data_IF_656657573399
#
_entry.id   IF_656657573399
#
_cell.length_a   1.000
_cell.length_b   1.000
_cell.length_c   1.000
_cell.angle_alpha   90.00
_cell.angle_beta   90.00
_cell.angle_gamma   90.00
#
_symmetry.space_group_name_H-M   'P 1'
#
loop_
_entity.id
_entity.type
_entity.pdbx_description
1 polymer ?
#
# COMPACT_ATOMS: atom_id res chain seq x y z
N UNK A 1 -32.22 9.83 -4.73
CA UNK A 1 -31.05 10.50 -3.74
C UNK A 1 -30.70 9.93 -2.40
N UNK A 2 -30.24 8.94 -2.97
CA UNK A 2 -29.80 7.76 -1.21
C UNK A 2 -28.86 8.34 -0.97
N UNK A 3 -28.15 8.94 0.20
CA UNK A 3 -27.61 9.28 0.87
C UNK A 3 -26.10 8.30 0.98
N UNK A 4 -24.88 8.15 0.23
CA UNK A 4 -24.20 7.34 0.60
C UNK A 4 -23.96 7.55 2.01
N UNK A 5 -23.77 6.27 2.55
CA UNK A 5 -23.85 5.87 4.02
C UNK A 5 -21.80 5.93 4.07
N UNK A 6 -21.79 6.94 4.98
CA UNK A 6 -20.00 7.24 4.94
C UNK A 6 -19.56 5.51 5.68
N UNK A 7 -18.83 4.74 4.74
CA UNK A 7 -18.37 2.92 5.48
C UNK A 7 -17.21 3.85 6.20
N UNK A 8 -17.22 3.47 7.52
CA UNK A 8 -16.01 3.77 8.47
C UNK A 8 -14.73 3.11 7.58
N UNK A 9 -13.91 4.07 6.85
CA UNK A 9 -12.42 3.42 6.23
C UNK A 9 -12.03 2.45 6.96
N UNK A 10 -11.64 1.53 6.15
CA UNK A 10 -11.38 0.54 6.59
C UNK A 10 -9.23 0.71 7.53
N UNK A 11 -9.31 0.11 8.01
CA UNK A 11 -7.77 0.48 8.29
C UNK A 11 -6.63 0.41 7.33
N UNK A 12 -6.83 -0.51 6.71
CA UNK A 12 -6.13 -0.60 5.61
C UNK A 12 -5.99 0.85 4.68
N UNK A 13 -6.96 1.09 4.09
CA UNK A 13 -7.26 2.79 3.24
C UNK A 13 -6.93 3.80 4.60
N UNK A 14 -7.62 3.79 5.17
CA UNK A 14 -6.77 5.31 6.74
C UNK A 14 -5.42 5.12 6.36
N UNK A 15 -4.72 4.09 6.31
CA UNK A 15 -3.25 3.74 6.52
C UNK A 15 -2.81 4.17 5.26
N UNK A 16 -3.19 3.84 4.24
CA UNK A 16 -2.92 3.83 2.69
C UNK A 16 -2.53 5.27 2.21
N UNK A 17 -3.97 5.57 2.50
CA UNK A 17 -4.07 7.31 3.04
C UNK A 17 -3.00 8.27 3.34
N UNK A 18 -2.71 7.63 4.59
CA UNK A 18 -1.80 8.86 5.75
C UNK A 18 -0.64 8.50 4.82
N UNK A 19 0.18 7.25 4.23
CA UNK A 19 0.78 7.01 3.67
C UNK A 19 1.23 7.69 2.01
N UNK A 20 0.17 7.83 1.38
CA UNK A 20 -0.28 9.03 0.24
C UNK A 20 0.41 10.59 0.46
N UNK A 21 -0.56 10.84 1.72
CA UNK A 21 -0.10 12.20 1.90
C UNK A 21 1.29 12.58 2.43
N UNK A 22 2.12 11.38 3.00
CA UNK A 22 3.45 11.50 3.43
C UNK A 22 4.30 11.89 2.27
N UNK A 23 3.90 10.99 1.27
CA UNK A 23 4.62 10.82 -0.09
C UNK A 23 4.55 11.90 -0.98
N UNK A 24 3.05 12.48 -1.16
CA UNK A 24 3.41 13.29 -2.13
C UNK A 24 2.84 14.44 -1.52
N UNK A 25 2.71 15.30 -0.51
CA UNK A 25 2.69 16.14 -0.12
C UNK A 25 3.38 16.56 0.87
N UNK A 26 4.65 15.60 1.30
CA UNK A 26 5.43 15.87 2.65
C UNK A 26 4.92 16.04 4.15
N UNK A 27 4.10 15.36 4.29
CA UNK A 27 2.99 15.11 5.75
C UNK A 27 4.28 14.23 6.57
N UNK A 28 4.37 14.45 8.11
CA UNK A 28 4.42 13.27 8.76
C UNK A 28 3.74 12.29 8.66
N UNK A 29 4.72 11.13 8.71
CA UNK A 29 3.75 10.22 8.82
C UNK A 29 3.95 9.48 9.78
N UNK A 30 2.65 9.13 10.61
CA UNK A 30 2.66 8.47 11.62
C UNK A 30 3.40 7.29 11.94
N UNK A 31 4.32 7.26 13.36
CA UNK A 31 5.05 5.94 13.59
C UNK A 31 4.18 4.48 13.64
N UNK A 32 2.78 4.42 13.70
CA UNK A 32 1.83 3.43 14.11
C UNK A 32 1.89 3.23 13.08
N UNK A 33 1.44 3.75 12.13
CA UNK A 33 0.72 3.51 10.38
C UNK A 33 2.47 2.83 9.43
N UNK A 34 3.61 3.45 10.18
CA UNK A 34 4.38 3.18 9.63
C UNK A 34 4.80 1.66 10.14
N UNK A 35 4.83 1.17 10.93
CA UNK A 35 4.72 0.19 11.75
C UNK A 35 3.57 -0.46 10.89
N UNK A 36 2.63 -0.60 11.17
CA UNK A 36 1.43 -1.38 10.43
C UNK A 36 1.82 -1.84 9.35
N UNK A 37 2.37 -0.79 8.23
CA UNK A 37 2.62 -1.10 6.96
C UNK A 37 3.66 -2.00 6.74
N UNK A 38 4.58 -1.73 7.35
CA UNK A 38 5.93 -2.51 7.22
C UNK A 38 5.46 -4.14 8.08
N UNK A 39 4.58 -4.01 9.08
CA UNK A 39 4.55 -5.46 9.00
C UNK A 39 3.42 -6.51 8.23
N UNK A 40 2.26 -5.44 7.57
CA UNK A 40 1.72 -6.14 6.47
C UNK A 40 2.91 -6.63 5.26
N UNK A 41 3.31 -5.97 4.71
CA UNK A 41 4.89 -5.67 3.65
C UNK A 41 5.69 -6.97 4.26
N UNK A 42 6.08 -7.04 5.61
CA UNK A 42 7.04 -8.32 5.96
C UNK A 42 5.99 -9.16 5.42
N UNK A 43 4.60 -9.74 5.85
CA UNK A 43 3.76 -11.19 5.79
C UNK A 43 3.48 -11.22 4.34
N UNK A 44 3.48 -10.08 3.53
CA UNK A 44 3.60 -10.03 2.48
C UNK A 44 4.53 -10.88 1.75
N UNK A 45 5.66 -10.44 1.78
CA UNK A 45 7.49 -10.94 1.49
C UNK A 45 7.12 -11.79 2.01
N UNK A 46 7.20 -12.47 2.86
CA UNK A 46 7.14 -13.94 3.80
C UNK A 46 6.11 -15.05 2.82
N UNK A 47 5.21 -14.67 2.23
CA UNK A 47 3.97 -15.13 1.48
C UNK A 47 4.65 -15.44 -0.24
N UNK A 48 5.26 -14.53 -0.65
CA UNK A 48 5.61 -14.25 -1.93
C UNK A 48 7.30 -14.89 -2.04
N UNK A 49 7.78 -15.19 -0.77
CA UNK A 49 8.98 -15.92 -0.83
C UNK A 49 8.85 -17.73 -1.22
N UNK A 50 7.48 -17.94 0.02
CA UNK A 50 7.42 -19.78 -0.25
C UNK A 50 6.60 -19.51 -1.26
N UNK A 51 5.59 -19.16 -2.31
CA UNK A 51 5.35 -18.80 -3.52
C UNK A 51 6.13 -18.97 -4.07
N UNK A 52 7.34 -18.62 -4.02
CA UNK A 52 8.82 -19.41 -5.21
C UNK A 52 8.39 -17.53 -6.18
N UNK A 53 7.98 -16.58 -5.74
CA UNK A 53 7.52 -15.43 -6.57
C UNK A 53 8.61 -14.55 -6.52
N UNK A 54 9.79 -14.74 -7.70
CA UNK A 54 10.72 -13.57 -7.95
C UNK A 54 10.52 -12.40 -8.23
N UNK A 55 10.14 -11.30 -7.63
CA UNK A 55 10.09 -10.18 -7.86
C UNK A 55 10.94 -9.37 -8.97
N UNK A 56 10.54 -9.68 -10.40
CA UNK A 56 11.71 -9.07 -11.22
C UNK A 56 10.98 -7.31 -11.26
N UNK A 57 11.94 -6.08 -10.24
CA UNK A 57 11.64 -5.29 -10.72
C UNK A 57 12.01 -4.29 -11.80
N UNK A 58 12.38 -4.88 -12.86
CA UNK A 58 12.53 -4.24 -14.39
C UNK A 58 11.10 -4.79 -15.32
N UNK A 59 10.30 -6.30 -14.38
CA UNK A 59 9.38 -6.65 -15.43
C UNK A 59 8.28 -5.93 -14.94
N UNK A 60 8.07 -5.77 -13.71
CA UNK A 60 7.42 -4.42 -13.00
C UNK A 60 7.23 -2.98 -13.79
N UNK A 61 8.48 -2.61 -13.49
CA UNK A 61 8.47 -1.79 -14.35
C UNK A 61 8.11 -1.31 -15.61
N UNK A 62 8.53 -2.41 -16.66
CA UNK A 62 8.03 -2.27 -17.96
C UNK A 62 6.60 -2.80 -18.23
N UNK A 63 5.99 -3.49 -17.42
CA UNK A 63 4.38 -3.55 -17.11
C UNK A 63 3.09 -2.14 -17.36
N UNK A 64 4.00 -1.59 -15.77
CA UNK A 64 3.73 0.18 -15.30
C UNK A 64 3.70 0.75 -16.81
N UNK A 65 4.90 0.67 -17.59
CA UNK A 65 5.17 2.10 -18.74
C UNK A 65 4.15 1.28 -19.73
N UNK A 66 4.00 -0.15 -20.46
CA UNK A 66 2.67 -0.35 -20.96
C UNK A 66 1.61 -0.07 -20.81
N UNK A 67 0.79 0.04 -19.62
CA UNK A 67 -0.17 0.84 -19.05
C UNK A 67 -0.92 2.16 -19.26
N UNK A 68 0.48 2.56 -19.92
CA UNK A 68 0.19 4.30 -19.76
C UNK A 68 0.12 4.53 -21.47
#
# INVERSE_FOLDING_TARGET
MSTDTEKPLTQEEADHRHMMEHAFKGAPLDPEVAKRVHERAEKLREDMRKRGVKIDAVELIRQSREEI
#
